data_IF_965209251896
#
_entry.id   IF_965209251896
#
_cell.length_a   1.000
_cell.length_b   1.000
_cell.length_c   1.000
_cell.angle_alpha   90.00
_cell.angle_beta   90.00
_cell.angle_gamma   90.00
#
_symmetry.space_group_name_H-M   'P 1'
#
loop_
_entity.id
_entity.type
_entity.pdbx_description
1 polymer ?
#
# COMPACT_ATOMS: atom_id res chain seq x y z
N UNK A 1 36.27 -41.60 7.02
CA UNK A 1 34.47 -41.71 6.42
C UNK A 1 34.51 -41.97 5.84
N UNK A 2 33.94 -43.25 6.10
CA UNK A 2 33.28 -44.12 4.63
C UNK A 2 32.62 -42.97 3.34
N UNK A 3 32.86 -43.87 2.09
CA UNK A 3 32.03 -42.83 0.86
C UNK A 3 30.44 -43.18 0.96
N UNK A 4 30.18 -43.63 2.31
CA UNK A 4 28.48 -43.51 2.08
C UNK A 4 27.81 -42.57 3.43
N UNK A 5 29.27 -42.42 4.42
CA UNK A 5 28.84 -41.55 5.15
C UNK A 5 29.34 -40.11 4.59
N UNK A 6 30.29 -40.47 3.92
CA UNK A 6 30.03 -38.80 3.38
C UNK A 6 29.23 -38.04 2.00
N UNK A 7 28.24 -39.36 1.54
CA UNK A 7 27.30 -38.84 0.90
C UNK A 7 25.84 -38.39 1.35
N UNK A 8 25.80 -39.21 2.59
CA UNK A 8 25.04 -38.93 4.22
C UNK A 8 24.87 -37.50 4.05
N UNK A 9 26.04 -37.22 4.75
CA UNK A 9 26.72 -36.03 5.18
C UNK A 9 26.05 -34.51 4.26
N UNK A 10 26.57 -35.02 2.81
CA UNK A 10 26.53 -33.69 1.80
C UNK A 10 24.85 -33.77 1.56
N UNK A 11 24.25 -34.80 1.56
CA UNK A 11 22.81 -35.10 1.40
C UNK A 11 22.04 -34.25 2.59
N UNK A 12 22.37 -34.30 3.96
CA UNK A 12 21.77 -33.80 4.62
C UNK A 12 22.45 -32.01 4.61
N UNK A 13 23.15 -31.55 4.28
CA UNK A 13 23.49 -30.26 3.94
C UNK A 13 22.93 -29.57 2.69
N UNK A 14 22.08 -30.41 1.61
CA UNK A 14 21.73 -30.31 0.82
C UNK A 14 20.13 -29.89 1.13
N UNK A 15 19.80 -30.79 1.94
CA UNK A 15 18.13 -30.69 2.59
C UNK A 15 18.31 -29.53 3.21
N UNK A 16 19.11 -29.21 4.48
CA UNK A 16 19.13 -28.03 4.93
C UNK A 16 19.17 -26.75 4.65
N UNK A 17 20.08 -26.37 3.69
CA UNK A 17 20.29 -25.31 2.52
C UNK A 17 19.01 -25.19 1.92
N UNK A 18 18.25 -26.32 1.12
CA UNK A 18 17.04 -26.44 0.45
C UNK A 18 15.81 -26.05 0.94
N UNK A 19 15.61 -26.20 2.05
CA UNK A 19 14.81 -26.28 3.17
C UNK A 19 14.92 -23.85 3.57
N UNK A 20 16.08 -23.83 3.97
CA UNK A 20 16.07 -22.47 4.25
C UNK A 20 16.31 -21.47 3.02
N UNK A 21 16.22 -21.89 1.86
CA UNK A 21 15.71 -20.85 0.39
C UNK A 21 14.06 -21.53 0.33
N UNK A 22 13.70 -22.75 0.32
CA UNK A 22 12.35 -22.61 0.25
C UNK A 22 11.96 -21.94 1.47
N UNK A 23 11.97 -21.80 2.60
CA UNK A 23 11.10 -20.57 4.30
C UNK A 23 11.14 -19.72 3.64
N UNK A 24 12.51 -18.56 3.14
CA UNK A 24 12.60 -17.66 2.27
C UNK A 24 11.97 -17.22 1.15
N UNK A 25 12.06 -18.29 0.62
CA UNK A 25 10.48 -18.18 -0.75
C UNK A 25 9.32 -18.21 -0.81
N UNK A 26 9.06 -18.30 0.82
CA UNK A 26 7.32 -18.68 0.58
C UNK A 26 6.84 -16.87 0.82
N UNK A 27 6.00 -17.03 0.60
CA UNK A 27 5.35 -15.66 -0.02
C UNK A 27 4.83 -15.47 1.80
N UNK A 28 4.95 -14.39 2.16
CA UNK A 28 5.00 -13.97 3.40
C UNK A 28 3.16 -14.05 3.56
N UNK A 29 3.05 -14.62 4.82
CA UNK A 29 1.26 -14.77 5.15
C UNK A 29 0.60 -13.29 4.84
N UNK A 30 -0.17 -13.01 4.19
CA UNK A 30 -0.68 -11.87 3.48
C UNK A 30 -1.36 -11.15 4.89
N UNK A 31 -0.77 -9.89 5.05
CA UNK A 31 -1.18 -9.45 6.78
C UNK A 31 -2.36 -9.03 6.67
N UNK A 32 -2.77 -8.63 7.59
CA UNK A 32 -4.22 -8.50 8.20
C UNK A 32 -4.31 -7.16 7.44
N UNK A 33 -3.12 -6.34 7.23
CA UNK A 33 -3.58 -5.12 5.99
C UNK A 33 -2.08 -4.96 4.90
N UNK A 34 -2.72 -3.86 3.91
CA UNK A 34 -1.51 -3.96 2.83
C UNK A 34 -0.97 -2.14 3.54
N UNK A 35 0.04 -1.76 3.48
CA UNK A 35 0.27 -0.61 3.14
C UNK A 35 -0.11 0.69 2.16
N UNK A 36 -0.69 1.69 1.68
CA UNK A 36 -1.12 2.31 0.98
C UNK A 36 0.28 3.38 1.11
N UNK A 37 1.50 3.83 0.35
CA UNK A 37 2.56 4.78 0.41
C UNK A 37 2.75 5.78 -0.59
N UNK A 38 2.49 7.41 -0.32
CA UNK A 38 2.88 8.13 -1.71
C UNK A 38 3.44 9.29 -1.24
N UNK A 39 4.21 9.99 -1.50
CA UNK A 39 4.51 11.61 -1.44
C UNK A 39 3.49 12.14 -1.88
N UNK A 40 3.45 13.37 -1.02
CA UNK A 40 2.52 14.60 -1.15
C UNK A 40 3.14 15.96 -1.05
N UNK A 41 3.17 17.10 -2.01
CA UNK A 41 3.53 18.65 -1.75
C UNK A 41 2.18 18.93 -2.20
N UNK A 42 2.34 20.58 -1.34
CA UNK A 42 1.02 21.07 -1.16
C UNK A 42 1.67 22.52 -0.11
N UNK A 43 1.13 23.84 -0.59
CA UNK A 43 1.52 24.76 0.19
C UNK A 43 1.05 24.99 2.16
N UNK A 44 -0.40 24.36 2.03
CA UNK A 44 -1.34 24.56 2.96
C UNK A 44 -0.91 23.12 3.91
N UNK A 45 -0.77 22.92 5.62
CA UNK A 45 -1.36 22.45 6.43
C UNK A 45 -2.30 21.72 5.98
N UNK A 46 -2.99 20.13 5.79
CA UNK A 46 -3.95 19.80 5.64
C UNK A 46 -3.73 18.44 6.49
N UNK A 47 -5.10 17.78 6.48
CA UNK A 47 -5.25 16.36 6.84
C UNK A 47 -5.78 15.53 6.16
N UNK A 48 -4.77 14.77 5.68
CA UNK A 48 -5.15 13.85 4.50
C UNK A 48 -5.95 12.47 4.99
N UNK A 49 -7.06 11.92 4.48
CA UNK A 49 -7.74 10.66 4.77
C UNK A 49 -7.99 9.92 3.78
N UNK A 50 -7.51 8.65 4.30
CA UNK A 50 -7.39 7.13 3.34
C UNK A 50 -8.88 6.78 4.12
N UNK A 51 -10.11 6.22 3.05
CA UNK A 51 -11.15 5.45 3.42
C UNK A 51 -11.29 4.35 2.78
N UNK A 52 -11.50 3.39 3.61
CA UNK A 52 -11.56 1.94 3.19
C UNK A 52 -13.07 1.23 2.90
N UNK A 53 -13.05 0.67 2.96
CA UNK A 53 -14.47 -0.92 2.93
C UNK A 53 -14.60 -1.45 2.03
N UNK A 54 -15.52 -2.48 2.33
CA UNK A 54 -15.61 -3.64 1.75
C UNK A 54 -16.66 -4.16 0.37
N UNK A 55 -17.30 -2.95 0.54
CA UNK A 55 -18.54 -2.69 -0.76
C UNK A 55 -18.33 -1.32 -0.57
N UNK A 56 -19.64 -1.04 -1.48
CA UNK A 56 -19.63 0.13 -2.60
C UNK A 56 -21.07 1.08 -1.59
N UNK A 57 -21.15 0.50 -0.39
CA UNK A 57 -21.71 1.42 0.83
C UNK A 57 -21.30 2.81 1.08
N UNK A 58 -21.59 3.26 1.89
CA UNK A 58 -20.95 4.94 2.00
C UNK A 58 -19.81 4.78 2.74
N UNK A 59 -18.95 5.83 2.64
CA UNK A 59 -17.36 5.68 3.76
C UNK A 59 -17.87 6.13 4.72
N UNK A 60 -17.77 6.07 5.77
CA UNK A 60 -17.78 6.42 7.45
C UNK A 60 -16.26 6.19 7.66
N UNK A 61 -16.48 7.78 8.84
CA UNK A 61 -15.13 7.95 9.69
C UNK A 61 -14.56 6.59 10.66
N UNK A 62 -15.48 5.83 10.50
CA UNK A 62 -15.04 4.92 11.31
C UNK A 62 -14.18 3.90 10.79
N UNK A 63 -14.04 3.56 9.61
CA UNK A 63 -13.29 3.40 8.54
C UNK A 63 -12.48 4.22 7.80
N UNK A 64 -11.73 4.56 8.43
CA UNK A 64 -10.64 5.50 7.46
C UNK A 64 -9.22 5.75 8.20
N UNK A 65 -8.19 6.59 8.03
CA UNK A 65 -6.95 6.63 8.88
C UNK A 65 -6.73 8.50 7.99
N UNK A 66 -6.17 8.93 9.25
CA UNK A 66 -5.94 10.39 9.12
C UNK A 66 -4.48 10.56 9.19
N UNK A 67 -3.52 11.46 8.70
CA UNK A 67 -2.42 11.67 8.82
C UNK A 67 -2.54 13.46 7.92
N UNK A 68 -1.29 13.97 9.17
CA UNK A 68 -1.52 15.76 9.20
C UNK A 68 0.02 15.64 8.18
N UNK A 69 -0.55 16.14 6.99
CA UNK A 69 0.31 17.11 5.84
C UNK A 69 0.81 18.13 7.08
N UNK A 70 1.75 18.55 6.40
CA UNK A 70 1.98 19.89 7.39
C UNK A 70 2.41 21.36 6.51
N UNK A 71 2.36 21.58 5.51
CA UNK A 71 2.24 22.25 4.95
C UNK A 71 3.83 23.08 4.59
N UNK A 72 4.33 23.61 3.68
CA UNK A 72 5.53 24.13 3.43
C UNK A 72 6.14 23.41 2.24
N UNK A 73 5.42 23.36 1.06
CA UNK A 73 6.07 22.85 -0.31
C UNK A 73 6.79 21.98 0.01
N UNK A 74 7.45 21.36 0.66
CA UNK A 74 8.27 20.34 0.44
C UNK A 74 7.24 18.80 0.47
N UNK A 75 7.83 17.57 -0.01
CA UNK A 75 7.73 16.47 -0.49
C UNK A 75 7.67 15.71 0.97
N UNK A 76 6.41 14.73 1.18
CA UNK A 76 6.53 14.19 2.83
C UNK A 76 5.81 12.50 2.20
N UNK A 77 6.44 12.03 2.73
CA UNK A 77 5.79 10.53 2.55
C UNK A 77 4.73 10.72 3.66
N UNK A 78 3.41 9.74 3.38
CA UNK A 78 2.22 9.36 3.95
C UNK A 78 2.03 7.97 3.36
N UNK A 79 1.82 7.13 4.68
CA UNK A 79 1.44 5.81 4.85
C UNK A 79 0.44 5.13 5.54
N UNK A 80 -0.39 4.94 4.84
CA UNK A 80 -2.02 4.33 5.42
C UNK A 80 -1.71 2.84 5.53
N UNK A 81 -2.27 2.37 6.82
CA UNK A 81 -2.61 0.65 6.64
C UNK A 81 -3.65 0.36 6.41
N UNK A 82 -4.58 -0.27 4.99
CA UNK A 82 -5.46 -0.45 4.96
C UNK A 82 -5.84 -1.96 5.32
N UNK A 83 -6.97 -2.38 5.42
CA UNK A 83 -7.35 -3.86 5.60
C UNK A 83 -7.01 -4.67 4.73
N UNK A 84 -6.89 -5.71 4.45
CA UNK A 84 -6.81 -6.59 3.60
C UNK A 84 -8.09 -6.99 2.90
N UNK A 85 -9.48 -6.70 3.34
CA UNK A 85 -10.68 -7.19 2.68
C UNK A 85 -11.10 -5.77 2.39
N UNK A 86 -10.46 -4.79 2.14
CA UNK A 86 -10.66 -3.87 1.49
C UNK A 86 -10.92 -4.26 -0.19
N UNK A 87 -12.10 -3.44 -1.00
CA UNK A 87 -12.11 -3.51 -1.75
C UNK A 87 -12.49 -2.31 -2.76
N UNK A 88 -12.44 -1.08 -2.16
CA UNK A 88 -13.25 0.24 -2.15
C UNK A 88 -12.08 1.45 -1.20
N UNK A 89 -11.41 1.92 -1.72
CA UNK A 89 -10.29 2.92 -1.62
C UNK A 89 -10.79 4.44 -1.77
N UNK A 90 -10.68 5.27 -1.02
CA UNK A 90 -10.69 6.50 -1.53
C UNK A 90 -10.25 7.71 -0.60
N UNK A 91 -9.44 8.45 -1.27
CA UNK A 91 -8.08 9.47 -0.53
C UNK A 91 -9.01 10.90 -0.84
N UNK A 92 -9.20 11.46 0.31
CA UNK A 92 -9.39 13.15 0.51
C UNK A 92 -8.06 13.52 0.68
N UNK A 93 -7.70 14.70 -0.04
CA UNK A 93 -6.41 15.39 0.05
C UNK A 93 -6.44 16.97 1.46
N UNK A 94 -8.10 17.16 1.63
CA UNK A 94 -7.93 18.19 2.63
C UNK A 94 -9.38 18.87 1.96
N UNK A 95 -9.36 19.36 3.19
CA UNK A 95 -11.26 20.29 2.87
C UNK A 95 -10.86 21.76 2.02
N UNK A 96 -9.88 22.25 1.98
CA UNK A 96 -9.12 23.55 1.69
C UNK A 96 -9.25 23.22 0.05
N UNK A 97 -9.51 24.61 -0.73
CA UNK A 97 -8.78 24.68 -1.64
C UNK A 97 -7.50 25.42 -1.86
N UNK A 98 -6.60 24.39 -3.11
CA UNK A 98 -4.87 24.79 -3.15
C UNK A 98 -4.98 23.03 -4.29
N UNK A 99 -3.59 23.43 -4.60
CA UNK A 99 -3.05 22.53 -5.27
C UNK A 99 -2.37 21.79 -4.74
N UNK A 100 -2.20 20.33 -4.59
CA UNK A 100 -1.26 19.12 -4.50
C UNK A 100 -0.50 18.49 -5.60
N UNK A 101 0.54 17.91 -5.24
CA UNK A 101 1.51 16.98 -6.28
C UNK A 101 1.42 15.88 -5.45
N UNK A 102 1.21 15.10 -5.99
CA UNK A 102 0.97 13.08 -5.67
C UNK A 102 1.86 13.11 -6.41
N UNK A 103 2.93 11.83 -5.82
CA UNK A 103 3.53 10.95 -6.39
C UNK A 103 4.23 9.76 -6.00
N UNK A 104 4.41 8.70 -6.57
CA UNK A 104 5.44 7.72 -5.96
C UNK A 104 3.88 6.94 -5.18
N UNK A 105 2.65 7.00 -6.11
CA UNK A 105 1.61 6.23 -5.34
C UNK A 105 2.02 4.61 -5.17
N UNK A 106 2.06 3.79 -4.33
CA UNK A 106 2.46 2.13 -4.42
C UNK A 106 1.55 1.53 -3.03
N UNK A 107 1.20 0.47 -3.87
CA UNK A 107 0.21 -0.77 -2.97
C UNK A 107 1.49 -1.50 -2.58
N UNK A 108 1.72 -2.39 -1.44
CA UNK A 108 2.42 -3.11 -0.80
C UNK A 108 1.77 -3.94 0.48
N UNK A 109 2.04 -5.46 0.47
CA UNK A 109 1.63 -6.21 1.25
C UNK A 109 2.30 -7.07 1.25
N UNK A 110 2.88 -7.82 2.34
CA UNK A 110 4.38 -9.03 2.26
C UNK A 110 5.16 -8.67 1.50
N UNK A 111 5.43 -9.49 0.63
CA UNK A 111 6.78 -9.13 -0.13
C UNK A 111 6.44 -8.64 -1.81
N UNK A 112 5.23 -8.12 -1.82
CA UNK A 112 4.73 -7.06 -3.43
C UNK A 112 4.83 -5.81 -2.92
N UNK A 113 4.85 -5.40 -4.21
CA UNK A 113 4.35 -3.91 -4.30
C UNK A 113 4.19 -3.72 -5.39
N UNK A 114 2.93 -3.36 -5.42
CA UNK A 114 2.60 -2.66 -7.49
C UNK A 114 2.48 -1.26 -7.14
N UNK A 115 3.30 -0.50 -7.65
CA UNK A 115 3.45 0.96 -8.31
C UNK A 115 2.06 0.89 -9.29
N UNK A 116 0.99 2.37 -8.53
CA UNK A 116 -0.27 2.58 -9.13
C UNK A 116 -0.35 4.16 -9.36
N UNK A 117 0.82 4.93 -9.36
CA UNK A 117 0.86 6.08 -9.42
C UNK A 117 0.30 6.73 -11.01
N UNK A 118 0.39 5.44 -12.15
CA UNK A 118 -0.08 6.24 -13.44
C UNK A 118 -1.86 6.34 -13.28
N UNK A 119 -1.90 5.02 -12.53
CA UNK A 119 -3.45 5.03 -12.60
C UNK A 119 -4.28 6.45 -11.60
N UNK A 120 -3.35 6.90 -10.94
CA UNK A 120 -4.20 8.62 -10.83
C UNK A 120 -4.32 9.91 -11.61
N UNK A 121 -3.44 9.27 -13.05
CA UNK A 121 -3.26 10.21 -14.43
C UNK A 121 -4.24 9.92 -15.20
N UNK A 122 -5.33 9.27 -14.86
CA UNK A 122 -6.62 9.54 -15.17
C UNK A 122 -7.41 10.33 -14.84
N UNK A 123 -7.60 11.79 -15.55
CA UNK A 123 -7.73 12.96 -15.27
C UNK A 123 -9.56 12.53 -15.07
N UNK A 124 -9.82 13.29 -13.44
CA UNK A 124 -11.48 13.08 -12.81
C UNK A 124 -12.04 13.93 -13.94
N UNK A 125 -12.62 13.68 -14.95
CA UNK A 125 -13.32 14.68 -15.75
C UNK A 125 -14.84 14.83 -15.15
N UNK A 126 -14.78 16.82 -14.99
CA UNK A 126 -16.61 16.93 -13.93
C UNK A 126 -17.11 16.44 -14.51
N UNK A 127 -17.97 15.33 -15.64
CA UNK A 127 -18.30 14.34 -15.63
C UNK A 127 -18.89 13.35 -14.81
N UNK A 128 -17.64 12.38 -14.46
CA UNK A 128 -17.66 11.79 -13.42
C UNK A 128 -17.56 11.95 -11.97
N UNK A 129 -18.04 12.86 -11.62
CA UNK A 129 -18.15 13.90 -10.04
C UNK A 129 -19.52 13.73 -9.58
N UNK A 130 -20.56 13.90 -11.24
CA UNK A 130 -22.01 14.18 -11.73
C UNK A 130 -22.76 12.55 -11.47
N UNK A 131 -21.88 11.58 -11.62
CA UNK A 131 -22.20 10.24 -11.54
C UNK A 131 -22.38 9.73 -10.28
N UNK A 132 -21.66 10.43 -8.98
CA UNK A 132 -21.60 10.24 -7.64
C UNK A 132 -22.28 10.59 -6.65
N UNK A 133 -23.17 11.37 -7.46
CA UNK A 133 -24.62 12.32 -6.78
C UNK A 133 -26.03 11.89 -6.97
N UNK A 134 -25.78 10.05 -7.44
CA UNK A 134 -27.13 9.93 -7.85
C UNK A 134 -27.72 8.60 -6.73
#
# INVERSE_FOLDING_TARGET
MSKKRKLAVCVLLLLLIGANIWLLLRPAPAGEAFELNFEIKGETQEEIQAFYHESTAEFSEANSQKSLYKGNNQWQQLTFMIPNDTSYLRLDFGSEPGSYAVKEMQISGGNKEVDITEMMNYPLEAKDINLLKA
#
